data_IF_971012732385
#
_entry.id   IF_971012732385
#
_cell.length_a   1.000
_cell.length_b   1.000
_cell.length_c   1.000
_cell.angle_alpha   90.00
_cell.angle_beta   90.00
_cell.angle_gamma   90.00
#
_symmetry.space_group_name_H-M   'P 1'
#
loop_
_entity.id
_entity.type
_entity.pdbx_description
1 polymer ?
#
# COMPACT_ATOMS: atom_id res chain seq x y z
N UNK A 1 7.03 -6.01 4.20
CA UNK A 1 7.41 -4.55 5.22
C UNK A 1 6.87 -3.64 4.86
N UNK A 2 6.19 -2.76 5.70
CA UNK A 2 5.35 -1.87 5.45
C UNK A 2 6.10 -0.61 5.23
N UNK A 3 5.16 -0.02 4.56
CA UNK A 3 6.08 1.42 3.72
C UNK A 3 5.51 2.35 4.85
N UNK A 4 6.54 3.29 5.18
CA UNK A 4 6.12 4.78 6.11
C UNK A 4 6.33 5.63 5.91
N UNK A 5 5.48 6.60 5.63
CA UNK A 5 5.40 8.42 5.40
C UNK A 5 6.35 8.55 5.88
N UNK A 6 7.23 9.75 4.75
CA UNK A 6 7.83 10.74 5.62
C UNK A 6 7.17 11.76 6.04
N UNK A 7 8.43 12.60 7.09
CA UNK A 7 7.86 13.50 7.65
C UNK A 7 7.98 15.07 6.72
N UNK A 8 7.10 15.91 6.63
CA UNK A 8 7.00 17.28 6.38
C UNK A 8 8.59 17.88 6.79
N UNK A 9 9.01 17.30 7.45
CA UNK A 9 10.62 18.66 7.83
C UNK A 9 11.43 17.61 6.62
N UNK A 10 11.46 16.17 6.15
CA UNK A 10 11.72 15.42 5.67
C UNK A 10 11.19 16.05 3.83
N UNK A 11 10.19 16.16 3.35
CA UNK A 11 9.92 16.72 2.51
C UNK A 11 10.19 18.69 2.36
N UNK A 12 10.13 19.14 2.91
CA UNK A 12 10.38 20.81 2.84
C UNK A 12 12.26 20.92 2.87
N UNK A 13 13.04 19.89 3.20
CA UNK A 13 14.36 19.53 3.01
C UNK A 13 15.08 18.79 1.62
N UNK A 14 14.19 18.47 1.20
CA UNK A 14 14.25 17.63 -0.46
C UNK A 14 13.90 19.00 -1.19
N UNK A 15 12.83 19.92 -0.90
CA UNK A 15 12.79 20.80 -2.12
C UNK A 15 13.64 22.10 -2.04
N UNK A 16 14.21 21.97 -0.62
CA UNK A 16 15.21 22.84 -0.48
C UNK A 16 16.66 22.67 -1.07
N UNK A 17 16.65 20.87 -1.28
CA UNK A 17 17.81 20.43 -1.53
C UNK A 17 18.10 20.84 -3.39
N UNK A 18 16.63 20.43 -4.10
CA UNK A 18 16.49 20.82 -5.38
C UNK A 18 16.91 22.44 -5.95
N UNK A 19 16.81 23.39 -4.90
CA UNK A 19 17.12 24.58 -5.47
C UNK A 19 18.31 25.04 -5.31
N UNK A 20 19.32 25.31 -6.33
CA UNK A 20 21.09 25.89 -6.61
C UNK A 20 20.95 26.09 -5.53
N UNK A 21 22.73 25.79 -5.62
CA UNK A 21 23.31 26.66 -4.24
C UNK A 21 23.78 28.34 -4.85
N UNK A 22 23.56 29.11 -4.00
CA UNK A 22 24.08 30.66 -4.90
C UNK A 22 23.57 31.63 -3.41
N UNK A 23 23.52 33.11 -3.98
CA UNK A 23 22.93 33.95 -3.23
C UNK A 23 21.46 34.15 -3.28
N UNK A 24 20.67 34.03 -3.68
CA UNK A 24 19.35 34.12 -4.22
C UNK A 24 18.82 32.85 -3.40
N UNK A 25 19.42 31.81 -3.32
CA UNK A 25 18.63 30.50 -2.62
C UNK A 25 19.10 30.75 -1.23
N UNK A 26 20.02 31.81 -0.46
CA UNK A 26 21.09 31.33 0.52
C UNK A 26 19.70 30.99 1.60
N UNK A 27 18.80 31.65 1.64
CA UNK A 27 17.83 31.59 2.77
C UNK A 27 16.87 30.69 2.70
N UNK A 28 17.24 29.48 1.62
CA UNK A 28 16.23 27.82 1.96
C UNK A 28 16.54 27.45 3.09
N UNK A 29 17.70 27.29 3.47
CA UNK A 29 18.29 26.66 4.90
C UNK A 29 18.02 27.74 6.34
N UNK A 30 17.57 28.98 5.74
CA UNK A 30 17.16 30.01 7.21
C UNK A 30 15.98 29.46 7.72
N UNK A 31 15.80 28.68 8.88
CA UNK A 31 14.36 28.82 9.30
C UNK A 31 14.11 30.00 9.74
N UNK A 32 12.83 30.11 9.38
CA UNK A 32 11.71 31.04 9.55
C UNK A 32 12.17 32.07 8.55
N UNK A 33 12.42 31.89 7.02
CA UNK A 33 12.71 32.44 6.01
C UNK A 33 11.57 32.44 5.01
N UNK A 34 10.92 33.40 4.41
CA UNK A 34 9.97 33.18 3.84
C UNK A 34 9.96 32.32 2.33
N UNK A 35 11.25 31.96 1.94
CA UNK A 35 11.30 30.66 1.27
C UNK A 35 11.28 29.55 1.96
N UNK A 36 11.70 29.39 2.83
CA UNK A 36 11.53 28.56 3.55
C UNK A 36 10.29 27.97 4.52
N UNK A 37 9.15 28.93 4.49
CA UNK A 37 7.89 29.12 4.40
C UNK A 37 7.23 28.42 3.25
N UNK A 38 8.01 29.52 2.21
CA UNK A 38 6.94 28.61 0.59
C UNK A 38 7.23 27.18 0.71
N UNK A 39 8.26 26.58 1.12
CA UNK A 39 8.73 25.31 0.84
C UNK A 39 7.84 24.47 1.47
N UNK A 40 7.85 24.83 2.87
CA UNK A 40 7.14 24.01 3.67
C UNK A 40 5.69 23.89 3.89
N UNK A 41 4.88 24.87 3.23
CA UNK A 41 3.95 24.89 2.45
C UNK A 41 3.48 24.27 1.44
N UNK A 42 4.61 24.02 0.63
CA UNK A 42 4.62 22.98 -0.72
C UNK A 42 4.73 21.62 -0.84
N UNK A 43 5.50 21.73 1.04
CA UNK A 43 6.21 20.24 1.07
C UNK A 43 4.55 19.76 2.05
N UNK A 44 3.68 20.54 2.28
CA UNK A 44 2.70 19.97 3.18
C UNK A 44 1.32 19.22 2.07
N UNK A 45 1.44 19.77 1.03
CA UNK A 45 0.85 18.98 -0.10
C UNK A 45 1.29 17.96 -0.58
N UNK A 46 2.87 17.30 -0.33
CA UNK A 46 3.83 16.20 -1.03
C UNK A 46 3.81 15.38 0.27
N UNK A 47 3.43 16.11 1.35
CA UNK A 47 2.90 15.27 2.64
C UNK A 47 1.52 14.22 1.99
N UNK A 48 0.69 14.82 1.95
CA UNK A 48 -0.61 14.53 2.27
C UNK A 48 -0.76 13.87 0.69
N UNK A 49 0.22 13.97 -0.76
CA UNK A 49 0.81 12.84 -1.40
C UNK A 49 0.79 11.69 -1.18
N UNK A 50 2.15 11.58 -0.59
CA UNK A 50 2.64 10.89 0.28
C UNK A 50 2.03 9.91 1.17
N UNK A 51 1.13 10.40 1.81
CA UNK A 51 0.65 9.65 2.88
C UNK A 51 -0.36 8.64 1.74
N UNK A 52 -1.00 8.80 0.73
CA UNK A 52 -1.74 8.34 -0.26
C UNK A 52 -1.29 7.30 -0.88
N UNK A 53 0.32 7.31 -1.37
CA UNK A 53 0.79 6.95 -1.68
C UNK A 53 1.13 5.40 -0.94
N UNK A 54 1.70 5.85 0.52
CA UNK A 54 1.71 4.99 1.27
C UNK A 54 0.51 3.96 1.49
N UNK A 55 -0.28 4.42 1.74
CA UNK A 55 -2.02 3.59 2.33
C UNK A 55 -1.82 2.96 0.65
N UNK A 56 -1.97 3.17 -0.73
CA UNK A 56 -2.02 2.03 -1.74
C UNK A 56 -1.02 0.99 -1.26
N UNK A 57 0.24 1.52 -1.41
CA UNK A 57 1.17 0.48 -1.05
C UNK A 57 0.89 -0.80 -0.21
N UNK A 58 0.92 -0.25 0.56
CA UNK A 58 0.15 -0.96 2.03
C UNK A 58 -1.08 -1.97 2.06
N UNK A 59 -2.40 -1.47 0.74
CA UNK A 59 -3.09 -1.81 0.58
C UNK A 59 -3.54 -2.67 -0.44
N UNK A 60 -1.95 -2.79 -1.49
CA UNK A 60 -2.10 -3.58 -2.79
C UNK A 60 -1.95 -4.73 -2.33
N UNK A 61 -1.52 -5.56 -1.76
CA UNK A 61 -1.50 -6.62 -1.17
C UNK A 61 -2.68 -7.17 -0.93
N UNK A 62 -3.44 -8.72 -1.60
CA UNK A 62 -4.84 -8.87 -1.20
C UNK A 62 -4.47 -9.70 0.01
N UNK A 63 -4.11 -9.96 0.85
CA UNK A 63 -4.12 -10.64 2.00
C UNK A 63 -4.14 -9.11 3.51
N UNK A 64 -4.00 -8.26 2.85
CA UNK A 64 -4.33 -7.16 3.72
C UNK A 64 -5.16 -5.79 3.42
N UNK A 65 -5.41 -6.32 1.84
CA UNK A 65 -6.60 -5.00 1.28
C UNK A 65 -7.33 -5.04 1.59
N UNK A 66 -8.16 -3.52 2.17
CA UNK A 66 -9.44 -3.49 2.40
C UNK A 66 -10.29 -2.19 1.38
N UNK A 67 -9.21 -1.50 0.48
CA UNK A 67 -9.54 -0.65 -0.69
C UNK A 67 -10.19 -1.23 -2.01
N UNK A 68 -9.03 -2.25 -2.30
CA UNK A 68 -9.08 -3.14 -3.26
C UNK A 68 -9.95 -4.55 -3.67
N UNK A 69 -10.99 -4.56 -2.31
CA UNK A 69 -11.37 -5.78 -2.42
C UNK A 69 -12.01 -6.15 -3.98
N UNK A 70 -12.60 -5.01 -4.60
CA UNK A 70 -13.97 -5.40 -5.26
C UNK A 70 -13.09 -5.25 -6.61
N UNK A 71 -11.76 -4.86 -6.66
CA UNK A 71 -11.14 -4.86 -7.69
C UNK A 71 -10.19 -5.94 -8.01
N UNK A 72 -10.00 -6.95 -6.62
CA UNK A 72 -9.43 -8.14 -6.37
C UNK A 72 -10.57 -9.06 -6.77
N UNK A 73 -11.86 -8.89 -6.50
CA UNK A 73 -12.73 -9.94 -6.85
C UNK A 73 -13.17 -9.89 -8.08
N UNK A 74 -13.27 -8.88 -8.86
CA UNK A 74 -13.46 -8.92 -10.12
C UNK A 74 -12.39 -9.25 -11.07
N UNK A 75 -11.19 -9.47 -10.77
CA UNK A 75 -9.87 -9.30 -11.62
C UNK A 75 -9.89 -10.98 -11.40
N UNK A 76 -10.11 -11.84 -10.09
CA UNK A 76 -10.21 -13.28 -9.93
C UNK A 76 -11.70 -14.40 -9.96
N UNK A 77 -12.72 -12.87 -10.67
CA UNK A 77 -13.88 -13.71 -11.04
C UNK A 77 -14.77 -14.02 -9.78
N UNK A 78 -14.40 -13.58 -8.60
CA UNK A 78 -15.22 -13.65 -7.62
C UNK A 78 -16.72 -12.96 -7.31
N UNK A 79 -17.90 -13.51 -7.45
CA UNK A 79 -18.09 -15.08 -7.14
C UNK A 79 -18.49 -15.80 -7.85
N UNK A 80 -17.99 -17.31 -7.43
CA UNK A 80 -17.83 -18.36 -8.46
C UNK A 80 -18.84 -19.34 -7.92
N UNK A 81 -18.87 -20.50 -8.62
CA UNK A 81 -19.14 -21.45 -8.18
C UNK A 81 -19.00 -22.24 -6.57
N UNK A 82 -17.77 -21.70 -6.29
CA UNK A 82 -17.26 -22.17 -5.03
C UNK A 82 -17.17 -21.24 -4.42
N UNK A 83 -16.55 -19.66 -4.21
CA UNK A 83 -16.37 -18.76 -3.58
C UNK A 83 -17.76 -17.95 -3.85
N UNK A 84 -18.58 -17.85 -2.78
CA UNK A 84 -19.74 -16.52 -2.92
C UNK A 84 -19.41 -15.24 -2.73
N UNK A 85 -17.80 -14.79 -2.46
CA UNK A 85 -17.65 -13.79 -2.40
C UNK A 85 -18.70 -12.80 -1.57
N UNK A 86 -19.09 -13.51 -0.39
CA UNK A 86 -20.00 -12.50 0.64
C UNK A 86 -19.63 -12.90 1.91
N UNK A 87 -19.63 -11.72 2.43
CA UNK A 87 -19.07 -11.63 4.08
C UNK A 87 -18.40 -10.20 4.42
N UNK A 88 -17.69 -10.19 5.59
CA UNK A 88 -16.73 -9.63 5.81
C UNK A 88 -15.79 -9.26 5.21
N UNK A 89 -15.31 -8.26 5.51
CA UNK A 89 -13.55 -7.42 4.73
C UNK A 89 -12.12 -8.34 4.96
N UNK A 90 -12.32 -9.55 5.77
CA UNK A 90 -11.43 -10.78 6.48
C UNK A 90 -11.87 -12.03 5.84
N UNK A 91 -13.43 -12.01 5.35
CA UNK A 91 -13.83 -13.20 4.56
C UNK A 91 -13.43 -13.04 3.21
N UNK A 92 -13.69 -12.40 2.87
CA UNK A 92 -13.32 -11.52 0.77
C UNK A 92 -11.67 -11.43 1.24
N UNK A 93 -10.98 -11.06 1.99
CA UNK A 93 -9.92 -11.63 1.86
C UNK A 93 -9.10 -12.59 1.42
N UNK A 94 -9.46 -13.52 2.98
CA UNK A 94 -9.52 -14.79 2.86
C UNK A 94 -9.89 -16.27 1.29
N UNK A 95 -11.12 -15.37 1.08
CA UNK A 95 -11.55 -15.68 -0.61
C UNK A 95 -10.47 -15.87 -1.59
N UNK A 96 -10.11 -14.20 -1.49
CA UNK A 96 -9.40 -13.69 -2.76
C UNK A 96 -7.50 -14.58 -2.63
N UNK A 97 -7.41 -14.51 -1.26
CA UNK A 97 -6.44 -15.34 -1.34
C UNK A 97 -6.11 -16.74 -1.42
N UNK A 98 -7.42 -17.38 -1.26
CA UNK A 98 -7.41 -18.92 -1.30
C UNK A 98 -7.77 -18.87 -3.49
N UNK A 99 -8.38 -17.95 -4.11
CA UNK A 99 -8.40 -18.15 -5.03
C UNK A 99 -7.15 -18.04 -6.00
N UNK A 100 -5.91 -16.69 -5.59
CA UNK A 100 -5.08 -16.82 -5.68
C UNK A 100 -3.78 -18.02 -5.56
N UNK A 101 -4.22 -18.41 -4.64
CA UNK A 101 -3.35 -19.67 -4.18
C UNK A 101 -3.84 -21.36 -5.25
N UNK A 102 -5.07 -21.28 -5.24
CA UNK A 102 -5.76 -22.47 -5.99
C UNK A 102 -5.06 -22.17 -7.97
N UNK A 103 -4.64 -21.24 -8.37
CA UNK A 103 -4.61 -21.13 -9.35
C UNK A 103 -3.28 -21.70 -9.99
N UNK A 104 -2.38 -21.80 -8.93
CA UNK A 104 -1.29 -22.74 -8.91
C UNK A 104 -0.77 -24.07 -8.34
N UNK A 105 -1.86 -24.81 -8.28
CA UNK A 105 -1.86 -25.75 -7.66
C UNK A 105 -1.65 -27.04 -8.65
N UNK A 106 -0.13 -27.38 -8.61
CA UNK A 106 -0.08 -28.72 -9.33
C UNK A 106 0.54 -30.02 -8.69
N UNK A 107 1.22 -29.67 -7.55
CA UNK A 107 1.52 -31.03 -6.44
C UNK A 107 0.42 -31.03 -5.33
N UNK A 108 0.70 -32.60 -5.26
CA UNK A 108 -0.21 -32.77 -3.45
C UNK A 108 0.24 -31.94 -2.06
N UNK A 109 1.18 -31.16 -2.38
CA UNK A 109 1.67 -30.44 -1.55
C UNK A 109 1.03 -29.35 -1.16
N UNK A 110 0.75 -28.57 -2.81
CA UNK A 110 0.21 -27.39 -2.42
C UNK A 110 -1.32 -27.95 -1.92
N UNK A 111 -2.13 -28.80 -2.66
CA UNK A 111 -3.54 -29.10 -1.46
C UNK A 111 -3.26 -29.57 -0.19
N UNK A 112 -1.90 -29.95 0.32
CA UNK A 112 -2.18 -29.94 1.53
C UNK A 112 -2.03 -28.21 2.43
N UNK A 113 -1.08 -27.40 2.05
CA UNK A 113 -0.96 -26.29 1.84
C UNK A 113 -2.00 -25.39 1.61
N UNK A 114 -3.24 -25.80 1.26
CA UNK A 114 -4.06 -25.07 1.20
C UNK A 114 -5.58 -25.58 2.33
N UNK A 115 -5.89 -27.12 2.07
CA UNK A 115 -6.51 -27.52 3.26
C UNK A 115 -5.99 -27.23 4.67
N UNK A 116 -4.48 -26.79 4.86
CA UNK A 116 -4.44 -26.13 5.98
C UNK A 116 -4.64 -24.71 6.46
N UNK A 117 -5.04 -23.73 5.60
CA UNK A 117 -5.47 -22.35 5.30
C UNK A 117 -6.72 -22.86 5.83
N UNK A 118 -7.50 -23.79 5.57
CA UNK A 118 -9.36 -24.35 6.37
C UNK A 118 -9.04 -24.39 7.47
N UNK A 119 -7.93 -24.93 7.73
CA UNK A 119 -7.57 -25.48 9.18
C UNK A 119 -7.92 -26.71 9.22
N UNK A 120 -7.68 -27.68 8.02
CA UNK A 120 -7.76 -28.39 8.04
C UNK A 120 -6.56 -29.64 7.95
N UNK A 121 -5.97 -30.63 8.83
CA UNK A 121 -4.85 -31.70 8.78
C UNK A 121 -5.31 -32.82 8.02
N UNK A 122 -4.62 -32.66 6.79
CA UNK A 122 -4.15 -33.86 5.70
C UNK A 122 -3.09 -34.45 6.07
N UNK A 123 -3.12 -35.84 6.48
CA UNK A 123 -2.34 -36.91 6.48
C UNK A 123 -1.48 -37.63 5.56
#
# INVERSE_FOLDING_TARGET
MAVTQLSIATHTQRLADYLPSGRLFGAKNLTGSNLRKLLAGLADELFTADGYLVDYQNDIAPSVTNYFLDEWESALGIPDGCIPGTGDSIERRRDIVLKLASLGIQTAQDFINIAALFGLVVT
#
